data_IF_720742408232
#
_entry.id   IF_720742408232
#
_cell.length_a   1.000
_cell.length_b   1.000
_cell.length_c   1.000
_cell.angle_alpha   90.00
_cell.angle_beta   90.00
_cell.angle_gamma   90.00
#
_symmetry.space_group_name_H-M   'P 1'
#
loop_
_entity.id
_entity.type
_entity.pdbx_description
1 polymer ?
#
# COMPACT_ATOMS: atom_id res chain seq x y z
N UNK A 1 -33.71 10.11 -30.93
CA UNK A 1 -33.06 11.00 -30.18
C UNK A 1 -33.38 12.35 -30.68
N UNK A 2 -33.43 13.36 -29.83
CA UNK A 2 -33.64 14.89 -30.45
C UNK A 2 -32.50 16.10 -30.81
N UNK A 3 -32.20 16.07 -31.64
CA UNK A 3 -30.97 17.40 -31.83
C UNK A 3 -30.75 17.81 -30.71
N UNK A 4 -31.30 18.88 -30.05
CA UNK A 4 -30.67 19.55 -29.02
C UNK A 4 -30.16 18.89 -28.13
N UNK A 5 -30.45 17.59 -27.85
CA UNK A 5 -30.10 16.64 -26.85
C UNK A 5 -28.66 15.86 -27.05
N UNK A 6 -28.35 15.65 -28.37
CA UNK A 6 -27.19 15.17 -28.93
C UNK A 6 -26.20 16.62 -28.77
N UNK A 7 -26.82 17.99 -29.26
CA UNK A 7 -26.02 18.92 -29.50
C UNK A 7 -25.39 19.16 -27.62
N UNK A 8 -26.63 19.43 -26.85
CA UNK A 8 -26.16 19.39 -25.25
C UNK A 8 -25.19 17.95 -24.87
N UNK A 9 -24.95 17.42 -25.04
CA UNK A 9 -24.32 16.17 -25.17
C UNK A 9 -22.73 16.01 -25.59
N UNK A 10 -22.67 16.50 -26.92
CA UNK A 10 -21.23 16.75 -27.46
C UNK A 10 -20.61 18.01 -26.73
N UNK A 11 -21.66 19.42 -26.90
CA UNK A 11 -21.16 20.47 -25.62
C UNK A 11 -20.35 20.39 -24.53
N UNK A 12 -21.16 18.83 -23.95
CA UNK A 12 -20.77 18.85 -22.18
C UNK A 12 -19.38 18.07 -22.43
N UNK A 13 -19.33 17.38 -23.62
CA UNK A 13 -17.90 16.47 -24.05
C UNK A 13 -16.92 17.29 -24.42
N UNK A 14 -17.10 18.08 -25.35
CA UNK A 14 -15.78 18.80 -26.47
C UNK A 14 -15.75 20.32 -25.75
N UNK A 15 -16.84 20.50 -25.06
CA UNK A 15 -16.34 22.14 -24.57
C UNK A 15 -16.98 23.27 -25.68
N UNK A 16 -16.31 23.96 -25.68
CA UNK A 16 -16.59 25.27 -27.30
C UNK A 16 -15.72 25.17 -28.27
N UNK A 17 -15.03 23.93 -28.20
CA UNK A 17 -14.18 23.18 -29.54
C UNK A 17 -15.02 22.93 -30.75
N UNK A 18 -16.51 23.07 -30.61
CA UNK A 18 -17.39 22.39 -31.69
C UNK A 18 -17.33 23.51 -32.47
N UNK A 19 -17.05 23.46 -33.54
CA UNK A 19 -16.97 23.95 -35.05
C UNK A 19 -18.27 23.64 -34.93
N UNK A 20 -19.34 24.20 -34.75
CA UNK A 20 -20.71 24.20 -35.20
C UNK A 20 -20.97 23.90 -36.94
N UNK A 21 -20.85 24.67 -37.67
CA UNK A 21 -20.54 24.05 -38.97
C UNK A 21 -19.93 22.91 -39.40
N UNK A 22 -19.07 22.00 -39.11
CA UNK A 22 -18.60 20.93 -39.34
C UNK A 22 -19.38 19.83 -39.00
N UNK A 23 -20.32 19.83 -37.88
CA UNK A 23 -21.06 18.62 -36.66
C UNK A 23 -22.48 18.66 -37.63
N UNK A 24 -22.88 20.00 -37.99
CA UNK A 24 -24.55 20.17 -38.01
C UNK A 24 -24.57 19.22 -39.18
N UNK A 25 -24.27 19.25 -40.65
CA UNK A 25 -24.73 18.13 -41.44
C UNK A 25 -24.91 16.13 -40.93
N UNK A 26 -24.15 16.04 -40.93
CA UNK A 26 -23.84 15.03 -40.04
C UNK A 26 -25.00 14.25 -38.92
N UNK A 27 -25.23 15.83 -38.16
CA UNK A 27 -26.19 15.84 -37.07
C UNK A 27 -27.78 15.58 -37.53
N UNK A 28 -27.57 16.55 -38.65
CA UNK A 28 -28.80 16.64 -39.47
C UNK A 28 -29.14 14.84 -40.19
N UNK A 29 -28.36 14.47 -40.47
CA UNK A 29 -28.50 12.81 -41.25
C UNK A 29 -29.27 12.11 -40.24
N UNK A 30 -28.27 12.15 -39.26
CA UNK A 30 -28.85 11.13 -37.83
C UNK A 30 -30.16 11.42 -37.40
N UNK A 31 -30.54 12.49 -37.53
CA UNK A 31 -31.44 12.79 -36.68
C UNK A 31 -32.79 12.87 -38.16
N UNK A 32 -32.60 12.79 -39.15
CA UNK A 32 -33.47 12.43 -40.17
C UNK A 32 -33.72 11.14 -40.77
N UNK A 33 -32.97 9.89 -40.36
CA UNK A 33 -33.23 8.79 -39.84
C UNK A 33 -33.60 8.53 -38.88
N UNK A 34 -34.81 7.09 -40.07
CA UNK A 34 -35.78 6.62 -38.95
C UNK A 34 -35.73 5.75 -38.00
N UNK A 35 -35.85 5.34 -37.27
CA UNK A 35 -35.27 4.83 -35.62
C UNK A 35 -34.67 3.25 -36.61
N UNK A 36 -35.24 2.35 -37.21
CA UNK A 36 -34.97 1.52 -37.69
C UNK A 36 -33.80 1.31 -38.61
N UNK A 37 -33.44 2.24 -39.43
CA UNK A 37 -32.40 2.47 -40.71
C UNK A 37 -31.19 2.53 -39.60
N UNK A 38 -30.73 1.71 -41.05
CA UNK A 38 -28.93 1.01 -40.92
C UNK A 38 -28.23 2.25 -40.89
N UNK A 39 -27.30 2.33 -39.69
CA UNK A 39 -26.59 3.56 -39.32
C UNK A 39 -25.34 3.27 -39.47
N UNK A 40 -24.91 2.03 -40.42
CA UNK A 40 -23.04 2.03 -40.86
C UNK A 40 -23.13 2.45 -41.44
N UNK A 41 -23.90 3.39 -42.48
CA UNK A 41 -23.00 4.42 -43.82
C UNK A 41 -22.43 5.69 -42.92
N UNK A 42 -23.43 6.13 -41.71
CA UNK A 42 -23.21 7.63 -40.49
C UNK A 42 -22.14 6.97 -39.87
N UNK A 43 -22.11 5.96 -38.86
CA UNK A 43 -20.56 5.33 -38.55
C UNK A 43 -19.65 5.68 -39.34
N UNK A 44 -19.81 5.08 -40.52
CA UNK A 44 -18.44 5.13 -41.16
C UNK A 44 -17.86 6.39 -41.88
N UNK A 45 -19.02 7.50 -42.23
CA UNK A 45 -18.38 8.57 -42.18
C UNK A 45 -18.26 9.47 -40.67
N UNK A 46 -18.40 9.29 -40.19
CA UNK A 46 -18.03 9.66 -39.10
C UNK A 46 -16.61 8.93 -38.28
N UNK A 47 -16.32 8.01 -38.59
CA UNK A 47 -14.55 7.23 -38.81
C UNK A 47 -13.65 7.96 -39.29
N UNK A 48 -14.46 8.24 -40.80
CA UNK A 48 -13.45 8.66 -41.51
C UNK A 48 -13.21 10.39 -41.36
N UNK A 49 -14.12 11.29 -41.12
CA UNK A 49 -14.28 12.40 -40.82
C UNK A 49 -13.20 12.54 -39.53
N UNK A 50 -13.23 11.24 -38.66
CA UNK A 50 -12.45 11.25 -36.90
C UNK A 50 -10.72 11.05 -38.21
N UNK A 51 -10.93 10.21 -38.83
CA UNK A 51 -9.32 9.95 -39.37
C UNK A 51 -8.83 10.83 -39.98
N UNK A 52 -9.69 11.53 -41.29
CA UNK A 52 -9.44 12.99 -41.83
C UNK A 52 -8.46 13.78 -40.96
N UNK A 53 -9.46 13.96 -39.60
CA UNK A 53 -9.03 15.40 -39.02
C UNK A 53 -7.64 15.04 -38.09
N UNK A 54 -7.55 13.44 -37.99
CA UNK A 54 -6.50 13.26 -37.41
C UNK A 54 -4.58 13.27 -38.46
N UNK A 55 -5.10 13.81 -39.38
CA UNK A 55 -3.92 13.92 -40.92
C UNK A 55 -3.90 14.87 -41.39
N UNK A 56 -4.11 16.08 -40.50
CA UNK A 56 -4.02 17.37 -41.39
C UNK A 56 -4.26 18.63 -40.21
N UNK A 57 -3.14 18.25 -39.73
CA UNK A 57 -1.59 18.70 -38.49
C UNK A 57 -1.88 18.19 -37.53
N UNK A 58 -0.13 18.31 -37.39
CA UNK A 58 0.67 18.48 -36.52
C UNK A 58 -0.35 19.14 -35.37
N UNK A 59 -0.99 18.70 -34.83
CA UNK A 59 -1.44 18.89 -32.85
C UNK A 59 -0.32 19.26 -32.48
N UNK A 60 0.51 20.56 -32.95
CA UNK A 60 1.08 21.54 -31.83
C UNK A 60 -0.16 21.42 -30.62
N UNK A 61 -0.15 20.79 -30.04
CA UNK A 61 -0.51 20.73 -28.41
C UNK A 61 0.21 21.90 -28.02
N UNK A 62 0.00 22.97 -28.04
CA UNK A 62 0.59 23.95 -27.67
C UNK A 62 -0.01 23.39 -25.73
N UNK A 63 0.61 22.50 -25.15
CA UNK A 63 0.02 22.51 -23.98
C UNK A 63 -0.63 23.75 -23.33
N UNK A 64 -1.48 23.65 -23.02
CA UNK A 64 -2.63 24.81 -22.24
C UNK A 64 -1.56 25.21 -21.34
N UNK A 65 -0.87 26.88 -21.24
CA UNK A 65 -0.11 27.22 -20.41
C UNK A 65 -0.45 26.41 -19.00
N UNK A 66 1.12 25.00 -18.69
CA UNK A 66 0.63 24.30 -17.50
C UNK A 66 -0.14 25.31 -16.27
N UNK A 67 -0.66 24.68 -16.13
CA UNK A 67 -2.19 25.90 -15.31
C UNK A 67 -0.79 25.59 -13.67
N UNK A 68 -0.88 27.15 -13.19
CA UNK A 68 0.19 27.40 -12.39
C UNK A 68 0.16 26.36 -10.95
N UNK A 69 -1.55 26.41 -10.58
CA UNK A 69 -1.73 25.15 -9.81
C UNK A 69 -1.85 24.21 -9.71
N UNK A 70 -1.17 23.56 -10.82
CA UNK A 70 -0.98 22.15 -11.71
C UNK A 70 0.46 21.75 -10.98
N UNK A 71 1.18 23.04 -11.69
CA UNK A 71 2.87 22.85 -11.30
C UNK A 71 3.13 22.49 -9.54
N UNK A 72 1.77 23.56 -8.79
CA UNK A 72 2.39 23.64 -7.56
C UNK A 72 1.90 22.02 -6.64
N UNK A 73 0.99 21.54 -7.34
CA UNK A 73 1.15 20.56 -6.99
C UNK A 73 1.65 19.21 -7.23
N UNK A 74 1.88 19.25 -8.20
CA UNK A 74 2.83 18.12 -8.83
C UNK A 74 4.42 18.66 -7.79
N UNK A 75 4.76 19.75 -7.42
CA UNK A 75 5.93 19.89 -6.85
C UNK A 75 5.60 19.40 -5.45
N UNK A 76 4.55 20.17 -4.52
CA UNK A 76 4.08 19.39 -3.50
C UNK A 76 4.41 18.03 -3.30
N UNK A 77 3.21 17.16 -4.13
CA UNK A 77 3.60 15.75 -4.41
C UNK A 77 4.98 15.32 -4.11
N UNK A 78 5.80 15.95 -5.19
CA UNK A 78 7.30 15.06 -5.47
C UNK A 78 7.94 15.82 -4.10
N UNK A 79 7.96 16.54 -3.52
CA UNK A 79 8.31 17.03 -2.29
C UNK A 79 8.07 15.84 -0.59
N UNK A 80 6.57 15.17 -0.98
CA UNK A 80 6.37 14.53 -0.11
C UNK A 80 6.70 13.12 -0.55
N UNK A 81 7.11 12.66 -1.63
CA UNK A 81 7.63 11.38 -2.19
C UNK A 81 9.21 11.60 -1.47
N UNK A 82 9.08 12.40 -1.96
CA UNK A 82 10.84 12.78 -1.36
C UNK A 82 11.27 12.39 0.17
N UNK A 83 10.59 12.95 0.84
CA UNK A 83 9.73 13.27 2.51
C UNK A 83 9.75 11.65 3.06
N UNK A 84 9.09 11.07 2.34
CA UNK A 84 8.53 9.46 2.17
C UNK A 84 9.83 8.79 2.09
N UNK A 85 10.84 8.76 1.40
CA UNK A 85 11.64 8.08 0.78
C UNK A 85 12.86 8.52 1.85
N UNK A 86 12.90 9.70 2.33
CA UNK A 86 14.26 10.28 3.54
C UNK A 86 14.13 9.45 4.88
N UNK A 87 12.46 9.38 4.93
CA UNK A 87 12.24 8.90 6.46
C UNK A 87 12.04 6.82 6.11
N UNK A 88 12.70 6.43 4.80
CA UNK A 88 13.17 5.26 4.77
C UNK A 88 12.00 4.21 4.82
N UNK A 89 10.27 4.77 4.50
CA UNK A 89 9.26 4.37 4.68
C UNK A 89 8.52 3.61 3.31
N UNK A 90 9.76 3.89 1.99
CA UNK A 90 9.35 3.34 0.71
C UNK A 90 10.83 2.63 0.44
N UNK A 91 10.86 1.44 0.13
CA UNK A 91 12.09 0.58 -0.04
C UNK A 91 11.56 0.26 -1.81
N UNK A 92 12.74 0.64 -2.47
CA UNK A 92 12.78 0.53 -3.50
C UNK A 92 13.19 1.80 -4.69
N UNK A 93 13.13 1.77 -5.91
CA UNK A 93 13.01 2.54 -6.92
C UNK A 93 11.77 3.66 -6.81
N UNK A 94 11.63 4.74 -6.77
CA UNK A 94 10.62 5.88 -6.51
C UNK A 94 9.63 5.26 -8.12
N UNK A 95 7.89 5.50 -7.85
CA UNK A 95 7.25 5.76 -9.08
C UNK A 95 7.44 6.82 -9.42
N UNK A 96 6.99 6.98 -11.26
CA UNK A 96 7.56 8.22 -11.93
C UNK A 96 5.99 8.60 -11.47
N UNK A 97 5.52 10.01 -12.15
CA UNK A 97 4.26 10.80 -11.88
C UNK A 97 3.45 9.96 -12.75
N UNK A 98 4.08 9.53 -14.23
CA UNK A 98 3.38 8.73 -14.39
C UNK A 98 2.21 7.65 -14.53
N UNK A 99 3.20 6.84 -13.94
CA UNK A 99 3.33 5.45 -12.73
C UNK A 99 2.16 5.64 -11.70
N UNK A 100 2.06 6.80 -11.19
CA UNK A 100 0.93 7.85 -10.21
C UNK A 100 -0.03 7.71 -10.46
N UNK A 101 -0.63 8.08 -11.94
CA UNK A 101 -1.29 9.03 -12.89
C UNK A 101 -1.63 7.51 -13.40
N UNK A 102 -1.53 6.41 -13.50
CA UNK A 102 -1.96 5.30 -14.59
C UNK A 102 -1.33 4.43 -14.02
N UNK A 103 -1.50 3.86 -12.86
CA UNK A 103 -0.61 2.68 -11.77
C UNK A 103 -0.72 1.39 -12.78
N UNK A 104 0.03 1.01 -13.22
CA UNK A 104 -0.13 -0.56 -14.04
C UNK A 104 -0.84 -1.64 -13.34
N UNK A 105 -1.84 -1.83 -13.95
CA UNK A 105 -2.63 -2.96 -13.86
C UNK A 105 -1.94 -4.39 -12.90
N UNK A 106 -2.81 -4.20 -11.56
CA UNK A 106 -1.91 -5.33 -10.79
C UNK A 106 -1.94 -6.56 -11.26
N UNK A 107 -1.24 -7.41 -11.70
CA UNK A 107 -1.01 -8.71 -12.66
C UNK A 107 -2.16 -9.51 -11.43
N UNK A 108 -3.11 -10.49 -11.91
CA UNK A 108 -3.29 -11.41 -11.27
C UNK A 108 -2.52 -12.48 -10.83
N UNK A 109 -1.74 -12.52 -9.81
CA UNK A 109 -0.82 -13.32 -9.17
C UNK A 109 -1.89 -14.93 -9.53
N UNK A 110 -1.94 -15.12 -10.77
CA UNK A 110 -2.86 -16.31 -10.64
C UNK A 110 -2.54 -17.93 -8.99
N UNK A 111 -3.74 -18.11 -8.94
CA UNK A 111 -3.56 -19.10 -7.78
C UNK A 111 -2.38 -19.71 -7.71
N UNK A 112 -1.27 -19.38 -7.02
CA UNK A 112 -0.05 -19.57 -6.57
C UNK A 112 -0.01 -21.19 -5.83
N UNK A 113 0.01 -22.22 -7.08
CA UNK A 113 -0.19 -23.65 -6.40
C UNK A 113 0.86 -23.83 -5.44
N UNK A 114 0.56 -23.92 -4.05
CA UNK A 114 1.28 -24.01 -2.93
C UNK A 114 2.16 -22.83 -2.81
N UNK A 115 2.04 -21.83 -2.47
CA UNK A 115 3.40 -21.42 -1.34
C UNK A 115 3.41 -22.06 0.22
N UNK A 116 2.27 -22.79 0.67
CA UNK A 116 2.09 -23.74 1.75
C UNK A 116 3.31 -25.39 0.96
N UNK A 117 3.57 -25.77 0.64
CA UNK A 117 4.80 -26.79 0.15
C UNK A 117 3.67 -28.08 0.62
N UNK A 118 3.81 -29.16 -0.12
CA UNK A 118 2.74 -30.34 0.33
C UNK A 118 2.68 -30.60 1.46
N UNK A 119 1.50 -31.20 2.10
CA UNK A 119 1.03 -31.49 3.53
C UNK A 119 1.29 -30.28 4.68
N UNK A 120 0.75 -28.91 3.61
CA UNK A 120 0.52 -27.55 4.43
C UNK A 120 -0.93 -27.68 5.29
N UNK A 121 -1.78 -28.27 4.66
CA UNK A 121 -3.20 -28.18 5.12
C UNK A 121 -3.30 -29.04 5.99
N UNK A 122 -2.43 -30.41 6.31
CA UNK A 122 -2.16 -31.52 6.67
C UNK A 122 -1.99 -30.91 7.97
N UNK A 123 -0.97 -30.14 8.23
CA UNK A 123 -0.24 -29.94 9.75
C UNK A 123 -0.73 -28.51 9.82
N UNK A 124 -1.37 -27.77 9.51
CA UNK A 124 -2.55 -26.96 10.08
C UNK A 124 -3.31 -27.69 10.42
N UNK A 125 -4.17 -28.63 9.88
CA UNK A 125 -5.20 -29.50 10.84
C UNK A 125 -4.45 -30.22 12.11
N UNK A 126 -3.71 -31.00 11.74
CA UNK A 126 -2.94 -31.63 13.19
C UNK A 126 -2.88 -30.34 14.17
N UNK A 127 -2.17 -29.40 14.19
CA UNK A 127 -2.02 -28.52 15.11
C UNK A 127 -3.29 -28.05 15.62
N UNK A 128 -4.32 -27.66 14.68
CA UNK A 128 -5.64 -27.40 14.84
C UNK A 128 -6.31 -28.61 16.40
N UNK A 129 -6.20 -29.77 15.74
CA UNK A 129 -6.27 -30.79 16.36
C UNK A 129 -5.90 -31.09 18.31
N UNK A 130 -4.64 -31.18 17.82
CA UNK A 130 -3.60 -30.62 19.08
C UNK A 130 -3.73 -30.05 20.15
N UNK A 131 -4.40 -28.61 19.58
CA UNK A 131 -4.74 -27.59 20.57
C UNK A 131 -6.33 -27.83 20.76
N UNK A 132 -7.05 -28.28 20.29
CA UNK A 132 -8.22 -28.68 20.30
C UNK A 132 -8.25 -29.71 21.63
N UNK A 133 -7.39 -30.70 21.64
CA UNK A 133 -7.82 -31.65 22.67
C UNK A 133 -6.63 -31.33 23.83
N UNK A 134 -5.78 -30.56 23.79
CA UNK A 134 -5.53 -30.18 24.60
C UNK A 134 -6.27 -29.00 25.58
N UNK A 135 -6.92 -28.20 25.36
CA UNK A 135 -7.89 -27.47 25.38
C UNK A 135 -8.89 -27.93 26.42
N UNK A 136 -9.60 -29.31 25.55
CA UNK A 136 -10.07 -30.20 25.99
C UNK A 136 -9.75 -30.68 27.05
N UNK A 137 -8.65 -31.05 27.83
CA UNK A 137 -8.07 -31.30 28.46
C UNK A 137 -7.43 -33.41 28.40
N UNK A 138 -8.03 -33.15 26.96
CA UNK A 138 -7.66 -35.01 26.44
C UNK A 138 -6.09 -34.89 26.30
N UNK A 139 -5.00 -34.05 26.34
CA UNK A 139 -3.83 -34.17 26.04
C UNK A 139 -3.24 -33.16 27.70
N UNK A 140 -2.42 -33.41 28.62
CA UNK A 140 -2.19 -33.04 29.70
C UNK A 140 -0.94 -33.42 29.65
N UNK A 141 -0.11 -31.75 29.01
CA UNK A 141 1.45 -31.55 28.47
C UNK A 141 2.01 -31.68 30.26
N UNK A 142 2.59 -32.74 30.48
CA UNK A 142 3.41 -33.02 31.44
C UNK A 142 4.77 -32.07 31.03
N UNK A 143 4.76 -31.07 31.73
CA UNK A 143 6.39 -30.18 31.57
C UNK A 143 6.90 -31.60 32.37
N UNK A 144 8.13 -31.85 31.73
CA UNK A 144 9.50 -32.38 32.88
C UNK A 144 9.46 -31.92 33.64
N UNK A 145 9.47 -31.74 35.10
CA UNK A 145 9.36 -31.37 36.15
C UNK A 145 11.35 -32.14 36.34
N UNK A 146 11.95 -30.85 35.70
CA UNK A 146 13.23 -30.82 36.02
C UNK A 146 13.14 -30.27 37.79
N UNK A 147 13.29 -31.45 38.31
CA UNK A 147 13.31 -30.76 39.91
C UNK A 147 14.96 -30.10 40.27
N UNK A 148 15.10 -28.92 39.95
CA UNK A 148 15.95 -28.02 40.49
C UNK A 148 15.70 -26.82 40.73
N UNK A 149 14.80 -27.05 42.26
CA UNK A 149 14.26 -25.80 43.31
C UNK A 149 15.79 -24.76 43.70
N UNK A 150 16.32 -24.21 43.26
CA UNK A 150 17.29 -23.63 43.70
C UNK A 150 17.98 -22.42 42.08
N UNK A 151 17.55 -21.27 42.56
CA UNK A 151 17.90 -19.69 41.80
C UNK A 151 17.52 -20.42 40.20
N UNK A 152 16.07 -20.29 40.09
CA UNK A 152 15.09 -19.75 38.96
C UNK A 152 15.68 -18.16 38.98
N UNK A 153 16.25 -17.50 38.14
CA UNK A 153 16.42 -15.94 37.91
C UNK A 153 14.54 -15.62 37.91
N UNK A 154 14.11 -14.11 38.47
CA UNK A 154 12.75 -13.96 38.32
C UNK A 154 12.71 -13.65 37.13
N UNK A 155 11.28 -14.36 37.17
CA UNK A 155 10.08 -13.73 35.69
C UNK A 155 11.12 -12.66 35.42
N UNK A 156 11.45 -12.05 34.64
CA UNK A 156 11.54 -10.41 33.99
C UNK A 156 10.83 -10.41 33.55
N UNK A 157 9.63 -9.64 33.12
CA UNK A 157 8.58 -9.59 32.44
C UNK A 157 9.27 -8.92 30.60
N UNK A 158 8.86 -9.00 29.70
CA UNK A 158 9.40 -8.67 28.43
C UNK A 158 9.34 -7.04 28.37
N UNK A 159 8.16 -6.25 29.37
CA UNK A 159 8.23 -4.86 29.46
C UNK A 159 9.48 -4.36 30.39
N UNK A 160 9.77 -5.03 31.31
CA UNK A 160 10.62 -5.11 32.54
C UNK A 160 11.96 -4.84 31.67
N UNK A 161 12.26 -5.83 30.97
CA UNK A 161 12.93 -6.35 30.08
C UNK A 161 13.63 -5.21 29.46
N UNK A 162 12.48 -4.72 28.73
CA UNK A 162 12.59 -2.96 27.88
C UNK A 162 12.89 -2.31 28.36
N UNK A 163 12.50 -2.05 29.66
CA UNK A 163 12.79 -0.98 31.05
C UNK A 163 14.29 -0.78 31.24
N UNK A 164 14.66 -1.72 31.86
CA UNK A 164 16.22 -2.26 32.05
C UNK A 164 16.93 -1.67 30.87
N UNK A 165 16.64 -2.05 29.55
CA UNK A 165 17.59 -2.14 28.29
C UNK A 165 17.50 -0.39 27.78
N UNK A 166 16.55 0.22 28.22
CA UNK A 166 16.43 1.89 28.20
C UNK A 166 17.28 2.25 29.28
N UNK A 167 17.08 1.97 30.33
CA UNK A 167 17.93 2.68 31.77
C UNK A 167 19.28 2.38 31.12
N UNK A 168 20.24 1.13 31.06
CA UNK A 168 21.83 1.22 30.71
C UNK A 168 21.82 1.59 29.94
N UNK A 169 20.84 1.78 27.96
CA UNK A 169 21.35 3.19 27.32
C UNK A 169 21.55 4.33 27.55
N UNK A 170 20.05 4.78 28.61
CA UNK A 170 20.80 6.34 29.04
C UNK A 170 21.61 6.09 29.94
N UNK A 171 22.32 5.60 30.83
CA UNK A 171 23.36 5.49 31.50
C UNK A 171 24.97 5.19 30.62
N UNK A 172 24.90 4.55 29.88
CA UNK A 172 26.00 4.87 28.83
C UNK A 172 25.55 6.17 28.22
N UNK A 173 25.00 6.83 27.96
CA UNK A 173 24.73 8.01 27.20
C UNK A 173 24.92 9.49 28.28
N UNK A 174 24.88 9.21 29.59
CA UNK A 174 25.19 10.19 30.71
C UNK A 174 25.89 10.28 31.15
N UNK A 175 26.72 9.22 31.44
CA UNK A 175 28.36 9.18 32.21
C UNK A 175 29.16 9.78 31.02
N UNK A 176 29.97 11.33 31.45
CA UNK A 176 30.99 11.72 30.92
C UNK A 176 31.91 10.39 31.55
N UNK A 177 31.94 9.50 30.95
CA UNK A 177 32.98 8.03 31.34
C UNK A 177 34.70 9.14 30.74
N UNK A 178 35.13 9.83 31.95
CA UNK A 178 36.50 9.85 32.13
C UNK A 178 37.17 9.26 31.81
N UNK A 179 37.14 7.50 31.12
CA UNK A 179 38.35 6.82 30.83
C UNK A 179 37.66 6.62 29.49
N UNK A 180 38.89 7.14 28.62
CA UNK A 180 38.44 7.06 27.08
C UNK A 180 38.10 5.41 26.38
N UNK A 181 38.82 4.47 27.13
CA UNK A 181 38.35 3.19 27.38
C UNK A 181 36.76 3.15 27.81
N UNK A 182 36.54 3.17 28.81
CA UNK A 182 35.71 3.00 29.12
C UNK A 182 34.06 3.41 28.37
N UNK A 183 35.04 4.73 27.98
CA UNK A 183 33.59 5.46 26.76
C UNK A 183 33.52 4.49 25.49
N UNK A 184 34.31 3.68 25.06
CA UNK A 184 34.43 3.31 23.84
C UNK A 184 33.59 1.58 24.00
N UNK A 185 33.90 0.95 25.49
CA UNK A 185 32.79 -0.27 25.88
C UNK A 185 31.53 -0.13 25.92
N UNK A 186 31.59 1.68 26.51
CA UNK A 186 29.94 1.87 26.80
C UNK A 186 28.93 1.98 25.31
N UNK A 187 30.04 2.43 24.36
CA UNK A 187 29.38 2.70 22.89
C UNK A 187 29.10 1.13 22.25
N UNK A 188 29.83 0.53 22.43
CA UNK A 188 30.31 -1.71 22.27
C UNK A 188 28.64 -1.91 23.05
N UNK A 189 28.52 -1.92 24.14
CA UNK A 189 27.45 -2.48 24.87
C UNK A 189 26.32 -1.66 24.49
N UNK A 190 25.92 -0.53 24.50
CA UNK A 190 24.72 0.54 23.34
C UNK A 190 24.17 -0.08 22.32
N UNK A 191 25.24 -0.60 21.63
CA UNK A 191 25.09 -1.08 20.07
C UNK A 191 24.55 -2.28 20.50
N UNK A 192 24.78 -3.01 21.48
CA UNK A 192 24.50 -4.88 21.73
C UNK A 192 23.38 -4.34 22.51
N UNK A 193 23.08 -3.27 23.01
CA UNK A 193 21.48 -2.61 23.94
C UNK A 193 20.60 -2.83 22.93
N UNK A 194 20.74 -2.21 22.03
CA UNK A 194 19.61 -1.88 20.87
C UNK A 194 19.30 -2.85 19.89
N UNK A 195 20.79 -3.82 19.33
CA UNK A 195 20.09 -5.13 18.56
C UNK A 195 18.98 -5.68 19.47
N UNK A 196 19.38 -6.33 20.86
CA UNK A 196 19.29 -6.98 21.55
C UNK A 196 17.26 -6.36 21.75
N UNK A 197 17.37 -4.99 22.47
CA UNK A 197 15.62 -4.32 22.22
C UNK A 197 15.01 -4.84 20.41
N UNK A 198 15.88 -4.38 19.99
CA UNK A 198 14.76 -4.68 18.47
C UNK A 198 14.95 -6.32 18.57
N UNK A 199 15.75 -7.52 19.08
CA UNK A 199 15.23 -8.39 18.61
C UNK A 199 13.70 -9.02 19.89
N UNK A 200 14.47 -8.16 21.02
CA UNK A 200 13.07 -8.36 22.19
C UNK A 200 11.57 -8.12 21.72
N UNK A 201 11.75 -7.02 21.21
CA UNK A 201 10.44 -6.22 20.11
C UNK A 201 10.24 -7.05 19.41
N UNK A 202 11.24 -7.62 17.98
CA UNK A 202 10.76 -8.68 17.03
C UNK A 202 9.97 -9.60 17.75
N UNK A 203 10.60 -10.27 18.58
CA UNK A 203 9.80 -11.24 19.82
C UNK A 203 8.22 -11.31 20.42
N UNK A 204 8.09 -9.86 21.25
CA UNK A 204 7.23 -9.75 21.28
C UNK A 204 6.34 -9.15 20.85
N UNK A 205 5.89 -9.01 19.34
CA UNK A 205 5.45 -8.85 18.22
C UNK A 205 4.69 -10.27 17.38
N UNK A 206 5.45 -11.04 17.54
CA UNK A 206 5.22 -12.43 17.03
C UNK A 206 4.60 -13.29 18.17
N UNK A 207 4.41 -12.61 19.21
CA UNK A 207 3.86 -13.60 20.48
C UNK A 207 2.64 -12.38 20.75
N UNK A 208 2.31 -11.49 20.10
CA UNK A 208 1.34 -10.50 20.35
C UNK A 208 0.05 -11.48 19.94
N UNK A 209 -0.80 -11.71 21.10
CA UNK A 209 -1.75 -12.32 20.46
C UNK A 209 -2.69 -10.78 20.22
N UNK A 210 -3.19 -11.11 18.98
CA UNK A 210 -4.18 -10.14 18.51
C UNK A 210 -5.53 -9.50 19.48
N UNK A 211 -5.55 -8.38 20.03
CA UNK A 211 -6.91 -8.27 20.78
C UNK A 211 -7.89 -8.39 20.26
N UNK A 212 -8.32 -9.25 20.65
CA UNK A 212 -10.00 -9.65 20.00
C UNK A 212 -10.86 -8.26 20.24
N UNK A 213 -11.83 -8.23 19.35
CA UNK A 213 -12.78 -6.87 19.03
C UNK A 213 -13.46 -7.22 20.91
N UNK A 214 -13.88 -7.99 21.28
CA UNK A 214 -14.57 -8.35 22.52
C UNK A 214 -13.57 -7.57 23.13
N UNK A 215 -12.70 -7.65 23.18
CA UNK A 215 -11.79 -7.60 24.32
C UNK A 215 -11.26 -6.21 24.20
N UNK A 216 -11.27 -5.82 23.19
CA UNK A 216 -10.92 -4.15 23.08
C UNK A 216 -12.80 -3.44 23.64
N UNK A 217 -14.06 -3.60 23.44
CA UNK A 217 -15.36 -3.27 23.54
C UNK A 217 -15.59 -3.48 25.31
N UNK A 218 -14.57 -4.64 25.58
CA UNK A 218 -15.06 -4.67 27.02
C UNK A 218 -14.23 -4.32 28.28
N UNK A 219 -13.01 -3.10 27.57
CA UNK A 219 -12.51 -2.45 28.71
C UNK A 219 -12.87 -0.59 28.65
N UNK A 220 -14.54 -0.75 28.14
CA UNK A 220 -15.01 0.64 28.19
C UNK A 220 -16.32 0.57 29.15
#
# INVERSE_FOLDING_TARGET
MTRPEAESALETLYGDAVVDERWTPILNEITDLEPDSDMTPILSRIDAHLTQNSSQTPLNITTPPKDSRLQSAEKELMDHVQELRKRNRIHGQPFTVDEIIDPVEEAEIGEEEGRYGENAVEKIVKQVRYEQAVKNGEIIEVEDEDENEQDAPPDISLRDLVATCKTLQTQCLTRNLEDPKLAEQGMELMEQIRRFQGAVQKYSAKNAKQASLDEFFSCR
#
